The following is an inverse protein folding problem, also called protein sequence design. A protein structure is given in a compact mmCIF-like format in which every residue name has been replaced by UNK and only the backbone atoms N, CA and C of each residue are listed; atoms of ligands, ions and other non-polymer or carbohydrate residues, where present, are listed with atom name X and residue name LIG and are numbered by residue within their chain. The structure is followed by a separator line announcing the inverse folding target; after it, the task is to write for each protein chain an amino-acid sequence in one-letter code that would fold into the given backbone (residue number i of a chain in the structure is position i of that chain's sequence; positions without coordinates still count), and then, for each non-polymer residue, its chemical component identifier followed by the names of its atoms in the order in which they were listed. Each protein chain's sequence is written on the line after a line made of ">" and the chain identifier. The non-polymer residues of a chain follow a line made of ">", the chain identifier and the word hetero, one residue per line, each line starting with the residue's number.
data_IF_204816115013
#
_entry.id   IF_204816115013
#
_cell.length_a   1.000
_cell.length_b   1.000
_cell.length_c   1.000
_cell.angle_alpha   90.00
_cell.angle_beta   90.00
_cell.angle_gamma   90.00
#
_symmetry.space_group_name_H-M   'P 1'
#
loop_
_entity.id
_entity.type
_entity.pdbx_description
1 polymer ?
#
# COMPACT_ATOMS: atom_id res chain seq x y z
N UNK A 1 -16.93 15.89 8.35
CA UNK A 1 -16.22 15.02 7.93
C UNK A 1 -15.77 13.08 8.43
N UNK A 2 -15.97 11.84 8.73
CA UNK A 2 -15.69 11.33 9.23
C UNK A 2 -14.73 10.54 8.78
N UNK A 3 -13.34 10.20 9.40
CA UNK A 3 -12.15 9.26 8.82
C UNK A 3 -12.25 8.02 8.99
N UNK A 4 -12.67 6.66 8.41
CA UNK A 4 -12.23 5.08 8.99
C UNK A 4 -10.76 5.10 8.53
N UNK A 5 -10.25 4.97 10.14
CA UNK A 5 -8.58 4.53 9.79
C UNK A 5 -8.56 2.84 9.68
N UNK A 6 -8.55 1.99 8.48
CA UNK A 6 -8.69 0.28 8.33
C UNK A 6 -7.15 -0.47 8.59
N UNK A 7 -7.30 -1.46 9.87
CA UNK A 7 -6.20 -2.00 10.11
C UNK A 7 -6.29 -3.17 9.49
N UNK A 8 -5.00 -3.90 8.91
CA UNK A 8 -5.15 -5.19 8.63
C UNK A 8 -4.20 -5.83 9.11
N UNK A 9 -4.42 -6.65 10.67
CA UNK A 9 -3.69 -6.85 11.27
C UNK A 9 -3.28 -8.27 11.30
N UNK A 10 -2.09 -8.79 12.02
CA UNK A 10 -1.65 -10.13 11.51
C UNK A 10 -0.15 -10.51 12.37
N UNK A 11 -0.05 -10.55 14.04
CA UNK A 11 0.96 -11.49 14.96
C UNK A 11 1.50 -10.44 15.42
N UNK A 12 0.80 -8.81 15.52
CA UNK A 12 2.20 -7.88 15.80
C UNK A 12 1.29 -7.30 17.60
N UNK A 13 1.51 -8.41 18.02
CA UNK A 13 1.38 -8.16 19.32
C UNK A 13 2.60 -7.30 20.68
N UNK A 14 3.91 -7.07 19.36
CA UNK A 14 4.69 -5.83 19.76
C UNK A 14 4.50 -4.31 19.60
N UNK A 15 3.68 -4.07 18.77
CA UNK A 15 3.79 -3.08 18.28
C UNK A 15 2.15 -2.24 18.06
N UNK A 16 1.26 -3.02 17.95
CA UNK A 16 -0.17 -3.08 17.64
C UNK A 16 -0.78 -1.96 19.09
N UNK A 17 -0.25 -1.98 20.23
CA UNK A 17 -0.97 -0.86 21.18
C UNK A 17 0.05 0.31 20.31
N UNK A 18 1.04 0.74 20.03
CA UNK A 18 1.52 2.08 20.18
C UNK A 18 0.64 2.37 18.72
N UNK A 19 0.55 1.07 17.88
CA UNK A 19 -0.23 1.68 16.48
C UNK A 19 -1.22 2.25 16.67
N UNK A 20 -2.12 1.70 17.49
CA UNK A 20 -3.22 2.14 17.62
C UNK A 20 -3.36 3.65 18.88
N UNK A 21 -2.89 3.63 19.62
CA UNK A 21 -2.55 4.79 20.38
C UNK A 21 -1.95 5.95 19.55
N UNK A 22 -1.08 5.86 18.34
CA UNK A 22 -1.08 6.61 18.10
C UNK A 22 -2.08 6.99 16.74
N UNK A 23 -3.07 6.22 16.73
CA UNK A 23 -3.93 7.02 15.81
C UNK A 23 -4.81 7.84 16.76
N UNK A 24 -5.32 6.99 18.13
CA UNK A 24 -5.89 7.59 19.17
C UNK A 24 -5.71 8.71 19.45
N UNK A 25 -4.64 9.23 19.44
CA UNK A 25 -4.14 10.77 19.76
C UNK A 25 -3.91 11.45 18.77
N UNK A 26 -4.72 11.34 17.67
CA UNK A 26 -5.07 12.43 16.38
C UNK A 26 -6.04 13.53 16.91
N UNK A 27 -5.45 14.45 16.49
CA UNK A 27 -5.99 15.87 16.92
C UNK A 27 -7.40 15.89 15.85
N UNK A 28 -8.30 15.10 15.43
CA UNK A 28 -9.25 15.20 14.77
C UNK A 28 -10.43 14.86 15.47
N UNK A 29 -11.89 15.45 15.44
CA UNK A 29 -12.80 15.11 15.86
C UNK A 29 -13.52 13.98 15.77
N UNK A 30 -13.29 13.61 14.65
CA UNK A 30 -15.04 12.23 13.76
C UNK A 30 -13.80 11.09 13.40
N UNK A 31 -13.23 10.16 14.35
CA UNK A 31 -12.36 9.14 13.28
C UNK A 31 -13.35 7.48 14.15
N UNK A 32 -13.25 6.64 13.47
CA UNK A 32 -13.42 5.24 13.69
C UNK A 32 -11.90 4.32 13.39
N UNK A 33 -11.82 3.62 14.01
CA UNK A 33 -10.67 2.81 13.99
C UNK A 33 -10.98 1.26 13.43
N UNK A 34 -10.83 0.81 12.44
CA UNK A 34 -11.20 -0.34 12.43
C UNK A 34 -10.11 -1.24 12.12
N UNK A 35 -10.55 -2.49 13.15
CA UNK A 35 -8.92 -3.17 13.32
C UNK A 35 -9.91 -4.66 12.78
N UNK A 36 -8.63 -5.45 11.94
CA UNK A 36 -9.56 -6.70 11.37
C UNK A 36 -7.88 -7.71 11.53
N UNK A 37 -8.32 -8.61 12.42
CA UNK A 37 -7.38 -9.41 12.35
C UNK A 37 -7.49 -10.83 11.33
N UNK A 38 -6.23 -10.89 10.70
CA UNK A 38 -6.03 -12.04 9.55
C UNK A 38 -5.76 -13.03 10.38
N UNK A 39 -6.28 -13.79 11.68
CA UNK A 39 -5.50 -14.81 11.59
C UNK A 39 -4.56 -14.99 12.67
N UNK A 40 -4.31 -13.91 13.66
CA UNK A 40 -3.42 -14.32 14.72
C UNK A 40 -3.04 -15.68 15.34
N UNK A 41 -1.92 -15.56 16.00
CA UNK A 41 -1.79 -17.01 16.84
C UNK A 41 -1.11 -16.52 18.09
N UNK A 42 -0.56 -15.36 18.49
CA UNK A 42 0.11 -14.57 19.64
C UNK A 42 -1.20 -13.18 20.06
N UNK A 43 -1.05 -12.61 20.93
CA UNK A 43 -1.59 -11.89 21.81
C UNK A 43 -1.86 -10.88 21.39
N UNK A 44 -2.06 -10.89 19.89
CA UNK A 44 -2.45 -9.15 19.26
C UNK A 44 -4.16 -8.76 19.65
N UNK A 45 -4.84 -10.39 19.62
CA UNK A 45 -5.68 -10.07 19.74
C UNK A 45 -6.80 -9.71 21.13
N UNK A 46 -5.64 -10.16 22.04
CA UNK A 46 -6.22 -9.91 23.22
C UNK A 46 -5.88 -8.64 23.87
N UNK A 47 -4.44 -7.76 23.39
CA UNK A 47 -4.49 -6.57 23.11
C UNK A 47 -5.32 -5.47 22.61
N UNK A 48 -5.73 -5.66 21.47
CA UNK A 48 -6.76 -4.83 20.84
C UNK A 48 -8.10 -4.85 21.26
N UNK A 49 -8.66 -6.31 22.01
CA UNK A 49 -9.61 -6.34 22.73
C UNK A 49 -9.79 -5.45 23.81
N UNK A 50 -8.47 -5.56 24.25
CA UNK A 50 -8.54 -4.39 26.26
C UNK A 50 -8.53 -3.31 25.45
N UNK A 51 -7.59 -3.01 24.37
CA UNK A 51 -7.90 -1.76 24.39
C UNK A 51 -9.11 -1.03 23.51
N UNK A 52 -9.74 -1.60 23.00
CA UNK A 52 -11.43 -1.59 22.48
C UNK A 52 -12.23 -1.55 23.55
N UNK A 53 -12.13 -2.00 25.00
CA UNK A 53 -13.08 -1.21 25.67
C UNK A 53 -12.75 -0.66 26.59
N UNK A 54 -12.33 0.47 26.55
CA UNK A 54 -11.27 1.76 26.80
C UNK A 54 -11.94 2.85 25.99
N UNK A 55 -12.04 2.75 24.39
CA UNK A 55 -12.12 3.51 23.35
C UNK A 55 -13.43 3.10 22.22
N UNK A 56 -14.72 3.38 22.56
CA UNK A 56 -15.71 3.06 21.55
C UNK A 56 -15.73 3.42 20.11
N UNK A 57 -14.33 4.09 20.26
CA UNK A 57 -14.05 4.88 18.05
C UNK A 57 -13.43 3.39 17.59
N UNK A 58 -13.09 2.58 18.19
CA UNK A 58 -12.74 1.03 17.73
C UNK A 58 -13.42 -0.05 17.28
N UNK A 59 -13.61 -0.31 16.64
CA UNK A 59 -14.39 -1.42 15.66
C UNK A 59 -13.59 -2.80 15.56
N UNK A 60 -13.78 -3.72 15.85
CA UNK A 60 -12.52 -4.98 15.78
C UNK A 60 -13.19 -6.46 15.61
N UNK A 61 -13.09 -6.53 14.23
CA UNK A 61 -13.64 -7.74 13.95
C UNK A 61 -12.59 -8.75 13.35
N UNK A 62 -12.44 -10.39 12.53
CA UNK A 62 -12.12 -11.33 12.63
C UNK A 62 -12.33 -11.14 10.94
N UNK A 63 -11.30 -11.65 10.28
CA UNK A 63 -11.07 -11.60 9.10
C UNK A 63 -11.84 -13.27 8.28
N UNK A 64 -13.12 -12.99 7.69
CA UNK A 64 -13.54 -13.88 7.65
C UNK A 64 -13.20 -15.01 6.19
N UNK A 65 -12.14 -14.47 6.11
CA UNK A 65 -11.03 -15.38 4.70
C UNK A 65 -9.83 -14.53 4.95
N UNK A 66 -8.57 -15.78 4.64
CA UNK A 66 -7.36 -15.32 4.77
C UNK A 66 -6.85 -14.24 3.96
N UNK A 67 -6.43 -13.64 4.43
CA UNK A 67 -5.14 -12.83 3.74
C UNK A 67 -5.52 -10.89 4.10
N UNK A 68 -4.47 -10.10 3.65
CA UNK A 68 -4.19 -8.64 4.04
C UNK A 68 -5.46 -8.23 3.05
N UNK A 69 -5.69 -8.38 1.93
CA UNK A 69 -6.66 -7.66 1.11
C UNK A 69 -7.75 -8.39 1.25
N UNK A 70 -8.38 -9.15 1.34
CA UNK A 70 -9.74 -9.62 2.41
C UNK A 70 -9.70 -8.79 3.39
N UNK A 71 -9.10 -8.96 4.32
CA UNK A 71 -9.25 -8.12 5.68
C UNK A 71 -9.21 -6.22 5.33
N UNK A 72 -8.64 -5.63 4.17
CA UNK A 72 -8.75 -4.68 4.13
C UNK A 72 -10.19 -4.62 3.75
N UNK A 73 -10.70 -5.23 2.70
CA UNK A 73 -12.03 -5.28 2.07
C UNK A 73 -13.31 -5.51 2.90
N UNK A 74 -12.63 -6.10 3.62
CA UNK A 74 -13.76 -6.77 5.12
C UNK A 74 -13.90 -5.13 6.23
N UNK A 75 -12.63 -4.74 6.44
CA UNK A 75 -12.47 -3.11 7.25
C UNK A 75 -13.41 -2.16 6.52
N UNK A 76 -13.27 -2.36 4.89
CA UNK A 76 -14.25 -1.25 4.03
C UNK A 76 -15.49 -1.60 4.41
N UNK A 77 -16.04 -2.76 4.13
CA UNK A 77 -17.31 -2.78 4.38
C UNK A 77 -18.13 -2.67 5.86
N UNK A 78 -17.40 -2.39 6.84
CA UNK A 78 -17.79 -1.81 7.83
C UNK A 78 -17.89 -0.38 8.07
N UNK A 79 -16.77 0.16 7.42
CA UNK A 79 -16.24 1.57 7.28
C UNK A 79 -17.29 2.14 6.94
N UNK A 80 -17.74 3.70 7.73
CA UNK A 80 -19.13 4.68 7.79
C UNK A 80 -18.14 5.96 7.24
N UNK A 81 -17.19 6.05 7.37
CA UNK A 81 -16.19 7.62 7.13
C UNK A 81 -16.53 7.79 5.86
N UNK A 82 -16.39 9.02 5.58
CA UNK A 82 -16.32 9.87 4.55
C UNK A 82 -15.06 9.83 3.81
N UNK A 83 -14.26 9.66 4.64
CA UNK A 83 -12.84 9.47 4.17
C UNK A 83 -12.16 8.36 4.44
N UNK A 84 -11.35 7.56 3.98
CA UNK A 84 -10.80 6.18 4.72
C UNK A 84 -9.41 6.35 4.54
N UNK A 85 -8.58 5.70 5.46
CA UNK A 85 -7.15 5.85 5.53
C UNK A 85 -6.69 4.34 6.05
N UNK A 86 -5.61 4.08 5.21
CA UNK A 86 -5.13 2.80 5.42
C UNK A 86 -3.81 2.63 6.11
N UNK A 87 -3.76 1.52 7.55
CA UNK A 87 -2.96 1.95 8.20
C UNK A 87 -2.67 0.22 8.56
N UNK A 88 -1.09 0.04 8.99
CA UNK A 88 -0.44 -1.23 9.21
C UNK A 88 -0.01 -1.39 11.19
N UNK A 89 -0.15 -2.41 11.85
CA UNK A 89 -0.45 -3.12 12.67
C UNK A 89 1.00 -2.56 13.74
N UNK A 90 1.98 -2.10 12.71
CA UNK A 90 3.30 -2.37 13.42
C UNK A 90 4.03 -0.38 13.25
N UNK A 91 2.90 -0.12 12.37
CA UNK A 91 3.42 1.67 12.31
C UNK A 91 2.98 2.65 13.08
N UNK A 92 4.09 4.03 13.08
CA UNK A 92 3.06 4.69 13.97
C UNK A 92 2.34 6.07 13.16
N UNK A 93 1.49 6.51 13.34
CA UNK A 93 0.61 7.84 12.77
C UNK A 93 1.75 8.62 13.68
N UNK A 94 2.22 9.94 12.59
CA UNK A 94 2.60 11.41 13.16
C UNK A 94 1.52 11.88 14.21
N UNK A 95 1.80 13.02 15.05
CA UNK A 95 0.83 13.90 15.41
C UNK A 95 -0.01 14.79 14.31
N UNK A 96 -1.52 14.84 14.33
CA UNK A 96 -2.05 16.03 13.18
C UNK A 96 -1.59 15.80 11.97
N UNK A 97 -1.06 14.32 11.40
CA UNK A 97 -1.28 13.84 10.36
C UNK A 97 -2.61 13.61 9.74
N UNK A 98 -3.62 13.42 10.66
CA UNK A 98 -5.24 13.19 10.01
C UNK A 98 -5.94 14.41 9.56
N UNK A 99 -5.07 15.88 10.58
CA UNK A 99 -5.79 16.74 10.67
C UNK A 99 -5.51 17.46 9.44
N UNK A 100 -3.99 17.12 9.12
CA UNK A 100 -3.58 18.05 7.91
C UNK A 100 -4.29 17.87 6.72
N UNK A 101 -4.43 16.33 6.60
CA UNK A 101 -5.05 15.17 5.54
C UNK A 101 -6.09 15.33 5.11
N UNK A 102 -7.09 15.50 5.95
CA UNK A 102 -8.41 16.09 6.70
C UNK A 102 -8.59 17.41 5.89
N UNK A 103 -8.10 18.21 6.42
CA UNK A 103 -7.75 19.66 5.39
C UNK A 103 -8.07 19.56 3.95
N UNK A 104 -6.91 18.91 3.73
CA UNK A 104 -6.57 19.03 2.20
C UNK A 104 -6.97 18.25 1.48
N UNK A 105 -8.11 17.11 1.84
CA UNK A 105 -9.30 16.44 1.63
C UNK A 105 -10.33 17.31 1.19
N UNK A 106 -10.84 18.07 1.89
CA UNK A 106 -12.36 19.00 1.79
C UNK A 106 -12.36 19.80 0.77
N UNK A 107 -11.13 20.91 0.37
CA UNK A 107 -10.86 20.87 -0.89
C UNK A 107 -10.33 20.39 -1.85
N UNK A 108 -10.91 19.48 -2.59
CA UNK A 108 -10.50 18.31 -3.07
C UNK A 108 -11.58 17.82 -4.04
N UNK A 109 -11.63 17.99 -5.50
CA UNK A 109 -12.78 17.24 -6.15
C UNK A 109 -12.78 15.92 -6.41
N UNK A 110 -14.03 15.48 -6.00
CA UNK A 110 -14.07 13.86 -6.16
C UNK A 110 -14.75 13.41 -7.60
N UNK A 111 -13.89 11.59 -7.61
CA UNK A 111 -13.08 11.29 -7.00
C UNK A 111 -11.87 11.68 -6.21
N UNK A 112 -11.31 12.38 -5.02
CA UNK A 112 -10.27 12.54 -4.49
C UNK A 112 -9.07 11.55 -3.64
N UNK A 113 -7.71 11.62 -4.12
CA UNK A 113 -7.15 11.06 -3.18
C UNK A 113 -5.70 12.14 -3.09
N UNK A 114 -5.42 11.39 -1.50
CA UNK A 114 -4.35 12.17 -1.13
C UNK A 114 -2.96 11.69 -1.15
N UNK A 115 -2.08 11.39 -1.34
CA UNK A 115 -0.76 10.78 -1.16
C UNK A 115 0.23 11.82 -0.38
N UNK A 116 0.35 11.24 0.95
CA UNK A 116 1.85 11.94 1.85
C UNK A 116 2.82 11.21 1.60
N UNK A 117 3.96 11.90 2.08
CA UNK A 117 5.02 10.87 2.28
C UNK A 117 5.31 9.49 3.96
N UNK A 118 6.15 8.81 3.71
CA UNK A 118 6.10 8.04 4.66
C UNK A 118 7.46 8.48 5.06
N UNK A 119 7.90 7.99 6.62
CA UNK A 119 9.36 8.35 7.12
C UNK A 119 9.87 7.05 7.67
N UNK A 120 11.11 6.51 7.38
CA UNK A 120 11.46 5.26 8.28
C UNK A 120 11.55 5.58 9.46
N UNK A 121 11.21 4.72 10.27
CA UNK A 121 11.58 4.35 11.90
C UNK A 121 12.00 3.21 12.35
N UNK A 122 13.68 3.37 12.36
CA UNK A 122 14.51 2.33 12.51
C UNK A 122 15.53 2.67 13.92
N UNK A 123 16.06 1.26 13.83
CA UNK A 123 16.80 1.53 15.13
C UNK A 123 18.74 1.77 14.34
N UNK A 124 18.88 1.55 12.93
CA UNK A 124 19.67 1.63 11.87
C UNK A 124 19.68 3.15 11.84
N UNK A 125 20.78 3.99 12.56
CA UNK A 125 20.63 5.57 12.20
C UNK A 125 21.26 5.89 10.81
N UNK A 126 21.49 4.84 10.02
CA UNK A 126 21.85 4.91 8.55
C UNK A 126 20.37 5.45 7.68
N UNK A 127 19.54 4.76 7.97
CA UNK A 127 18.15 4.59 7.57
C UNK A 127 16.89 5.60 8.07
N UNK A 128 17.63 5.48 9.56
CA UNK A 128 16.55 6.15 10.29
C UNK A 128 16.39 7.92 9.96
N UNK A 129 15.08 8.27 9.65
CA UNK A 129 14.17 9.14 9.31
C UNK A 129 14.09 9.68 7.62
N UNK A 130 15.07 8.87 7.11
CA UNK A 130 14.34 8.97 5.44
C UNK A 130 13.29 9.37 5.01
N UNK A 131 13.22 10.10 4.26
CA UNK A 131 11.44 10.29 3.87
C UNK A 131 11.10 9.82 2.64
N UNK A 132 10.33 8.81 2.41
CA UNK A 132 10.28 8.11 1.06
C UNK A 132 8.62 8.67 0.44
N UNK A 133 8.41 9.49 -0.80
CA UNK A 133 9.84 9.88 -1.04
C UNK A 133 10.40 10.92 -1.29
N UNK A 134 12.10 10.95 -1.57
CA UNK A 134 12.85 11.51 -0.92
C UNK A 134 12.98 13.30 -1.69
N UNK A 135 12.13 13.10 -3.17
CA UNK A 135 11.41 14.07 -3.83
C UNK A 135 10.87 15.25 -3.30
N UNK A 136 10.70 16.59 -3.06
CA UNK A 136 9.60 17.14 -2.74
C UNK A 136 8.18 17.57 -3.46
N UNK A 137 7.47 17.74 -3.01
CA UNK A 137 6.26 17.74 -3.62
C UNK A 137 5.13 16.24 -4.43
N UNK A 138 6.26 15.16 -4.12
CA UNK A 138 5.68 13.89 -4.01
C UNK A 138 5.23 13.21 -2.63
N UNK A 139 4.00 12.51 -3.34
CA UNK A 139 3.57 11.70 -2.24
C UNK A 139 4.52 10.33 -2.36
N UNK A 140 3.96 9.03 -1.48
CA UNK A 140 4.07 7.55 -1.60
C UNK A 140 2.61 7.28 -2.01
N UNK A 141 2.65 6.41 -2.95
CA UNK A 141 1.57 5.47 -3.66
C UNK A 141 1.10 4.36 -2.09
N UNK A 142 1.77 3.27 -1.53
CA UNK A 142 1.89 2.53 -0.45
C UNK A 142 0.00 3.14 0.19
N UNK A 143 -0.68 2.22 0.73
CA UNK A 143 -1.81 2.30 1.53
C UNK A 143 -1.36 2.88 2.37
N UNK A 144 -0.62 2.78 3.69
CA UNK A 144 -0.36 3.81 4.81
C UNK A 144 -0.19 5.05 4.43
N UNK A 145 0.12 5.97 3.19
CA UNK A 145 0.42 7.16 3.07
C UNK A 145 -0.41 7.98 2.15
N UNK A 146 -1.68 6.79 1.84
CA UNK A 146 -2.80 7.55 0.93
C UNK A 146 -4.14 7.61 2.29
N UNK A 147 -5.32 8.29 1.60
CA UNK A 147 -6.44 9.01 2.10
C UNK A 147 -6.57 9.36 0.94
N UNK A 148 -8.25 8.65 0.91
CA UNK A 148 -9.14 9.03 0.02
C UNK A 148 -10.73 9.00 0.43
N UNK A 149 -11.81 9.48 -0.58
CA UNK A 149 -12.93 9.25 -0.19
C UNK A 149 -14.02 8.31 -1.49
N UNK A 150 -15.18 8.33 -0.81
CA UNK A 150 -15.99 7.00 -1.12
C UNK A 150 -16.03 6.44 -2.40
N UNK A 151 -16.11 8.14 -3.31
CA UNK A 151 -15.57 7.82 -4.37
C UNK A 151 -14.45 7.05 -5.42
N UNK A 152 -13.48 7.49 -4.89
CA UNK A 152 -12.17 6.49 -5.12
C UNK A 152 -12.12 5.32 -4.36
N UNK A 153 -12.79 5.39 -3.44
CA UNK A 153 -12.79 4.11 -2.63
C UNK A 153 -12.99 2.62 -3.35
N UNK A 154 -13.88 2.96 -4.21
CA UNK A 154 -14.88 2.30 -5.35
C UNK A 154 -13.72 1.88 -6.51
N UNK A 155 -12.95 2.35 -6.53
CA UNK A 155 -11.92 1.59 -7.71
C UNK A 155 -10.24 1.20 -6.70
N UNK A 156 -10.23 2.12 -5.40
CA UNK A 156 -8.89 1.75 -4.69
C UNK A 156 -9.10 0.16 -3.84
N UNK A 157 -10.77 0.03 -3.09
CA UNK A 157 -11.33 -0.81 -1.95
C UNK A 157 -11.53 -2.62 -3.66
N UNK A 158 -11.81 -2.14 -4.48
CA UNK A 158 -12.28 -3.04 -5.30
C UNK A 158 -10.63 -4.25 -5.82
N UNK A 159 -10.24 -4.25 -5.09
CA UNK A 159 -8.95 -5.38 -5.30
C UNK A 159 -9.46 -6.62 -5.54
N UNK A 160 -8.73 -7.52 -6.88
CA UNK A 160 -9.04 -8.71 -7.29
C UNK A 160 -8.73 -9.20 -5.98
N UNK A 161 -9.44 -10.29 -5.33
CA UNK A 161 -8.63 -11.85 -4.76
C UNK A 161 -7.51 -12.28 -5.11
N UNK A 162 -7.05 -12.57 -6.22
CA UNK A 162 -5.67 -13.26 -6.70
C UNK A 162 -4.84 -12.14 -6.56
N UNK A 163 -4.81 -11.13 -6.07
CA UNK A 163 -4.17 -10.04 -5.34
C UNK A 163 -3.36 -10.42 -4.03
N UNK A 164 -1.67 -10.21 -3.56
CA UNK A 164 -1.09 -10.35 -2.76
C UNK A 164 -1.32 -9.68 -1.63
N UNK A 165 -1.50 -8.41 -2.44
CA UNK A 165 -1.36 -7.26 -1.42
C UNK A 165 -2.17 -5.86 -2.30
N UNK A 166 -2.45 -4.70 -1.60
CA UNK A 166 -3.10 -3.42 -1.74
C UNK A 166 -2.89 -2.57 -2.72
N UNK A 167 -1.21 -2.28 -1.84
CA UNK A 167 -0.72 -1.47 -2.80
C UNK A 167 -0.26 -1.46 -4.02
N UNK A 168 0.01 -2.56 -4.79
CA UNK A 168 -0.09 -2.51 -6.40
C UNK A 168 -1.01 -2.32 -6.90
N UNK A 169 -2.31 -2.47 -6.14
CA UNK A 169 -3.46 -2.36 -7.63
C UNK A 169 -3.39 -0.90 -7.09
N UNK A 170 -3.78 -0.24 -5.71
CA UNK A 170 -3.83 1.10 -5.66
C UNK A 170 -3.13 1.90 -6.62
N UNK A 171 -1.63 1.47 -6.97
CA UNK A 171 -0.88 2.29 -7.83
C UNK A 171 -1.20 2.28 -9.10
N UNK A 172 -1.66 0.90 -9.32
CA UNK A 172 -2.27 0.93 -10.78
C UNK A 172 -3.33 2.29 -10.93
N UNK A 173 -4.35 1.85 -9.86
CA UNK A 173 -5.28 3.10 -10.13
C UNK A 173 -5.15 4.48 -10.49
N UNK A 174 -3.74 4.47 -9.42
CA UNK A 174 -3.75 6.22 -9.48
C UNK A 174 -2.90 6.16 -10.62
N UNK A 175 -1.94 5.64 -11.21
CA UNK A 175 -1.50 5.67 -12.66
C UNK A 175 -2.20 5.44 -14.02
N UNK A 176 -3.22 4.87 -13.53
CA UNK A 176 -3.71 4.61 -15.24
C UNK A 176 -5.41 5.44 -15.51
N UNK A 177 -6.02 5.36 -14.01
CA UNK A 177 -7.41 5.67 -14.27
C UNK A 177 -7.44 7.33 -14.17
N UNK A 178 -8.01 7.86 -15.29
CA UNK A 178 -7.96 9.08 -15.47
C UNK A 178 -8.84 10.09 -14.80
N UNK A 179 -10.30 9.15 -14.25
CA UNK A 179 -11.07 10.68 -13.40
C UNK A 179 -10.54 10.57 -11.86
N UNK A 180 -9.83 9.76 -11.43
CA UNK A 180 -9.36 10.12 -10.22
C UNK A 180 -8.33 11.47 -9.91
N UNK A 181 -8.87 12.25 -8.81
CA UNK A 181 -7.83 13.43 -8.34
C UNK A 181 -6.92 13.40 -7.54
N UNK A 182 -5.76 13.43 -7.80
CA UNK A 182 -4.55 12.76 -7.26
C UNK A 182 -3.82 13.86 -6.77
N UNK A 183 -3.77 14.63 -5.44
CA UNK A 183 -2.78 15.52 -5.05
C UNK A 183 -1.89 14.78 -4.15
N UNK A 184 -0.51 15.44 -4.23
CA UNK A 184 0.89 15.17 -3.53
C UNK A 184 0.73 15.81 -2.21
N UNK A 185 0.95 15.54 -1.04
CA UNK A 185 1.77 16.12 0.00
C UNK A 185 2.54 15.90 0.21
N UNK A 186 3.53 16.77 1.22
CA UNK A 186 4.86 16.54 1.56
C UNK A 186 4.79 16.45 3.35
N UNK A 187 4.34 16.35 3.94
CA UNK A 187 3.86 15.82 5.36
C UNK A 187 3.72 14.59 5.19
N UNK A 188 4.15 13.95 6.62
CA UNK A 188 4.54 12.71 6.71
C UNK A 188 3.25 12.08 7.60
N UNK A 189 2.87 10.87 6.83
CA UNK A 189 1.39 10.12 6.97
C UNK A 189 1.51 9.37 8.49
N UNK A 190 2.88 8.57 8.13
CA UNK A 190 3.31 7.32 8.74
C UNK A 190 4.65 6.68 8.93
N UNK A 191 4.97 7.04 10.34
CA UNK A 191 6.35 6.45 10.58
C UNK A 191 7.05 4.95 10.67
N UNK A 192 7.06 4.64 9.23
CA UNK A 192 7.00 3.44 9.04
C UNK A 192 8.09 2.38 9.14
N UNK A 193 7.77 1.49 10.52
CA UNK A 193 8.90 0.67 11.33
C UNK A 193 9.30 -0.56 10.49
N UNK A 194 10.93 -0.42 10.29
CA UNK A 194 11.59 -1.30 9.82
C UNK A 194 12.43 -2.09 10.78
N UNK A 195 11.84 -3.42 10.73
CA UNK A 195 12.38 -4.63 12.11
C UNK A 195 12.82 -6.14 10.63
N UNK A 196 13.36 -7.04 11.57
CA UNK A 196 12.98 -7.84 10.95
C UNK A 196 12.14 -8.99 10.15
N UNK A 197 10.85 -8.31 10.96
CA UNK A 197 9.79 -9.10 11.12
C UNK A 197 8.43 -8.43 9.48
N UNK A 198 9.20 -7.29 8.83
CA UNK A 198 9.04 -6.99 7.78
C UNK A 198 8.45 -7.75 6.79
N UNK A 199 7.52 -7.81 5.88
CA UNK A 199 7.27 -8.48 4.52
C UNK A 199 8.11 -8.26 3.80
N UNK A 200 8.75 -6.77 3.42
CA UNK A 200 9.53 -6.78 2.65
C UNK A 200 11.03 -6.87 2.94
N UNK A 201 11.36 -8.38 2.45
CA UNK A 201 12.62 -8.85 2.64
C UNK A 201 13.67 -8.80 1.19
N UNK A 202 15.15 -7.50 1.55
CA UNK A 202 15.92 -7.77 1.34
C UNK A 202 16.86 -9.05 0.76
N UNK A 203 16.50 -9.44 1.92
CA UNK A 203 17.11 -11.08 2.04
C UNK A 203 16.87 -12.50 1.26
N UNK A 204 15.15 -12.04 0.40
CA UNK A 204 14.93 -13.25 -0.32
C UNK A 204 15.96 -13.58 -1.44
N UNK A 205 15.90 -15.12 -1.51
CA UNK A 205 16.43 -15.68 -2.97
C UNK A 205 16.15 -14.71 -3.88
N UNK A 206 16.41 -15.57 -5.17
CA UNK A 206 15.96 -14.84 -6.31
C UNK A 206 14.29 -16.01 -6.45
N UNK A 207 14.65 -17.35 -6.06
CA UNK A 207 13.37 -18.14 -6.68
C UNK A 207 12.48 -17.67 -5.61
N UNK A 208 12.05 -17.35 -4.48
CA UNK A 208 11.48 -17.28 -3.36
C UNK A 208 10.80 -15.35 -3.81
N UNK A 209 12.04 -14.39 -4.49
CA UNK A 209 11.61 -12.98 -4.59
C UNK A 209 10.70 -13.20 -5.80
N UNK A 210 11.29 -13.69 -6.90
CA UNK A 210 10.58 -13.87 -8.27
C UNK A 210 8.99 -14.67 -8.24
N UNK A 211 8.98 -15.49 -7.29
CA UNK A 211 7.43 -16.28 -7.08
C UNK A 211 6.54 -14.80 -6.89
N UNK A 212 7.21 -14.24 -5.26
CA UNK A 212 6.41 -13.01 -5.03
C UNK A 212 5.90 -11.77 -5.81
N UNK A 213 7.22 -11.57 -6.84
CA UNK A 213 7.09 -10.65 -7.61
C UNK A 213 5.80 -10.97 -8.92
N UNK A 214 6.06 -11.91 -9.49
CA UNK A 214 5.32 -12.45 -10.15
C UNK A 214 3.46 -12.81 -9.82
N UNK A 215 3.21 -13.15 -8.53
CA UNK A 215 2.16 -12.91 -8.08
C UNK A 215 1.61 -11.68 -8.10
N UNK A 216 2.52 -10.37 -7.89
CA UNK A 216 2.17 -8.78 -7.73
C UNK A 216 1.83 -8.17 -8.90
N UNK A 217 2.71 -8.70 -10.13
CA UNK A 217 2.60 -8.12 -11.51
C UNK A 217 1.38 -8.79 -11.95
N UNK A 218 0.61 -9.89 -11.77
CA UNK A 218 -1.13 -10.57 -12.12
C UNK A 218 -2.09 -9.16 -12.49
N UNK A 219 -1.22 -8.10 -11.80
CA UNK A 219 -2.36 -7.03 -11.63
C UNK A 219 -2.81 -5.99 -12.98
N UNK A 220 -1.32 -6.44 -13.93
CA UNK A 220 -1.23 -6.01 -15.36
C UNK A 220 -2.82 -6.30 -16.26
N UNK A 221 -2.99 -8.13 -15.81
CA UNK A 221 -3.85 -8.44 -16.51
C UNK A 221 -5.44 -8.28 -15.85
N UNK A 222 -5.47 -8.20 -14.47
CA UNK A 222 -6.40 -7.64 -13.66
C UNK A 222 -7.10 -6.53 -13.91
N UNK A 223 -6.60 -5.88 -14.07
CA UNK A 223 -6.51 -3.97 -14.13
C UNK A 223 -6.73 -4.38 -15.92
N UNK A 224 -6.43 -4.81 -16.72
CA UNK A 224 -6.44 -4.70 -17.90
C UNK A 224 -7.74 -5.34 -17.86
N UNK A 225 -8.39 -6.35 -17.65
CA UNK A 225 -9.64 -7.10 -17.72
C UNK A 225 -10.63 -6.26 -17.20
N UNK A 226 -10.72 -5.33 -16.03
CA UNK A 226 -11.46 -4.75 -15.56
C UNK A 226 -11.51 -3.49 -15.89
N UNK A 227 -10.71 -2.86 -16.49
CA UNK A 227 -11.27 -1.21 -16.64
C UNK A 227 -11.17 -1.25 -18.09
N UNK A 228 -10.50 -2.48 -18.82
CA UNK A 228 -10.21 -2.27 -20.51
C UNK A 228 -11.38 -0.92 -21.24
N UNK A 229 -12.72 -1.26 -20.74
CA UNK A 229 -13.82 -0.15 -21.50
C UNK A 229 -14.02 1.13 -20.94
N UNK A 230 -13.16 1.14 -19.69
CA UNK A 230 -12.78 2.68 -19.46
C UNK A 230 -11.63 3.49 -19.67
N UNK A 231 -10.55 3.02 -20.13
CA UNK A 231 -8.87 3.27 -20.25
C UNK A 231 -9.43 3.81 -21.57
N UNK A 232 -8.12 5.23 -21.52
CA UNK A 232 -7.57 5.52 -23.08
C UNK A 232 -7.15 4.29 -23.77
N UNK A 233 -7.28 4.55 -24.98
CA UNK A 233 -6.36 3.75 -26.13
C UNK A 233 -4.81 3.07 -25.86
N UNK A 234 -4.30 4.09 -25.30
CA UNK A 234 -2.53 4.36 -25.00
C UNK A 234 -2.65 3.59 -24.41
N UNK A 235 -3.32 4.11 -22.82
CA UNK A 235 -2.70 3.04 -21.75
C UNK A 235 -3.05 1.41 -21.96
N UNK A 236 -4.45 1.14 -22.50
CA UNK A 236 -4.58 -0.16 -23.07
C UNK A 236 -3.54 -0.73 -23.93
N UNK A 237 -2.63 -0.13 -24.82
CA UNK A 237 -1.67 -0.38 -25.30
C UNK A 237 -0.77 -0.43 -24.88
N UNK A 238 -0.42 0.41 -24.06
CA UNK A 238 0.24 0.35 -22.72
C UNK A 238 1.14 -0.80 -21.67
N UNK A 239 -0.44 -1.30 -21.15
CA UNK A 239 -0.63 -2.25 -20.09
C UNK A 239 -0.56 -3.60 -21.10
N UNK A 240 -0.73 -3.34 -21.94
CA UNK A 240 -0.74 -4.79 -22.82
C UNK A 240 0.56 -5.18 -23.19
N UNK A 241 1.53 -3.88 -23.73
CA UNK A 241 3.16 -4.18 -23.73
C UNK A 241 3.53 -4.90 -22.60
N UNK A 242 2.79 -4.51 -21.52
CA UNK A 242 3.69 -4.17 -20.03
C UNK A 242 3.80 -5.86 -19.88
N UNK A 243 2.28 -6.27 -20.18
CA UNK A 243 1.74 -7.66 -19.92
C UNK A 243 2.80 -8.70 -20.87
N UNK A 244 3.27 -8.66 -22.13
CA UNK A 244 3.75 -8.82 -22.61
C UNK A 244 5.43 -9.12 -21.81
N UNK A 245 5.63 -8.03 -21.60
CA UNK A 245 7.25 -7.79 -20.64
C UNK A 245 7.18 -8.40 -19.64
N UNK A 246 6.11 -8.55 -19.03
CA UNK A 246 6.23 -9.29 -17.36
C UNK A 246 6.13 -10.78 -17.74
N UNK A 247 5.66 -11.30 -19.30
CA UNK A 247 6.03 -12.93 -19.81
C UNK A 247 7.03 -12.82 -20.30
N UNK A 248 7.76 -11.93 -21.05
CA UNK A 248 9.36 -12.15 -20.99
C UNK A 248 9.86 -12.19 -19.85
N UNK A 249 10.12 -11.29 -18.96
CA UNK A 249 10.52 -11.70 -17.48
C UNK A 249 10.32 -12.88 -17.11
N UNK A 250 9.26 -13.75 -16.78
CA UNK A 250 9.06 -15.07 -16.28
C UNK A 250 9.76 -16.22 -16.96
N UNK A 251 9.69 -16.10 -18.52
CA UNK A 251 10.65 -16.72 -19.26
C UNK A 251 12.45 -16.39 -18.77
N UNK A 252 12.53 -15.37 -18.52
CA UNK A 252 14.14 -14.98 -18.88
C UNK A 252 14.27 -14.37 -20.05
N UNK A 253 13.92 -14.17 -21.25
CA UNK A 253 14.11 -13.60 -22.60
C UNK A 253 13.95 -12.00 -21.90
N UNK A 254 15.50 -11.56 -21.29
CA UNK A 254 15.90 -10.24 -21.08
C UNK A 254 15.76 -9.47 -22.18
N UNK A 255 16.24 -10.41 -23.83
CA UNK A 255 16.69 -9.23 -25.11
C UNK A 255 15.04 -8.74 -25.34
N UNK A 256 14.34 -9.57 -24.89
CA UNK A 256 12.73 -9.17 -25.41
C UNK A 256 12.41 -8.04 -24.74
N UNK A 257 12.60 -7.88 -23.73
CA UNK A 257 12.94 -6.70 -22.45
C UNK A 257 12.73 -5.52 -23.01
N UNK A 258 14.33 -5.67 -23.42
CA UNK A 258 14.53 -4.17 -24.06
C UNK A 258 14.53 -3.92 -25.45
N UNK A 259 13.54 -4.85 -26.17
CA UNK A 259 12.81 -4.19 -27.07
C UNK A 259 11.45 -4.16 -26.83
N UNK A 260 10.80 -4.17 -25.77
CA UNK A 260 9.19 -4.02 -25.38
C UNK A 260 8.81 -2.46 -25.31
N UNK A 261 7.80 -2.00 -26.25
CA UNK A 261 7.32 -0.54 -26.18
C UNK A 261 6.93 -0.02 -24.61
N UNK A 262 8.05 -0.36 -23.60
CA UNK A 262 7.44 0.07 -22.44
C UNK A 262 8.62 1.04 -22.08
N UNK A 263 8.10 2.06 -20.64
CA UNK A 263 9.38 3.05 -20.24
C UNK A 263 10.76 2.19 -19.81
N UNK A 264 11.69 3.34 -19.89
CA UNK A 264 12.67 2.64 -19.46
C UNK A 264 12.72 2.21 -18.09
N UNK A 265 12.35 2.89 -17.44
CA UNK A 265 11.77 2.58 -15.95
C UNK A 265 11.39 1.01 -15.38
N UNK A 266 10.26 1.06 -16.78
CA UNK A 266 9.62 -0.75 -16.63
C UNK A 266 10.29 -1.50 -16.65
N UNK A 267 11.40 -1.04 -18.18
CA UNK A 267 12.56 -2.02 -19.13
C UNK A 267 13.65 -2.25 -17.70
N UNK A 268 13.71 -1.47 -16.92
CA UNK A 268 15.26 -1.85 -16.02
C UNK A 268 14.56 -2.35 -14.95
N UNK A 269 12.87 -2.19 -14.33
CA UNK A 269 12.56 -2.92 -13.16
C UNK A 269 12.25 -4.25 -13.51
N UNK A 270 11.96 -4.68 -14.93
CA UNK A 270 12.02 -6.30 -15.47
C UNK A 270 13.32 -6.74 -15.87
N UNK A 271 14.25 -6.26 -16.18
CA UNK A 271 15.45 -6.57 -16.47
C UNK A 271 15.97 -7.16 -14.92
N UNK A 272 15.95 -6.20 -14.11
CA UNK A 272 16.68 -6.38 -12.81
C UNK A 272 16.22 -7.45 -12.15
N UNK A 273 14.77 -8.26 -12.39
CA UNK A 273 14.10 -9.86 -11.85
C UNK A 273 13.85 -10.67 -13.08
N UNK A 274 14.20 -10.61 -13.86
CA UNK A 274 14.32 -11.46 -15.43
C UNK A 274 15.28 -12.81 -14.98
N UNK A 275 16.39 -12.62 -14.06
CA UNK A 275 17.27 -13.81 -14.20
C UNK A 275 17.71 -13.55 -12.51
N UNK A 276 18.55 -14.27 -12.33
CA UNK A 276 19.64 -14.57 -11.13
C UNK A 276 20.61 -13.71 -11.25
N UNK A 277 21.55 -13.38 -12.41
CA UNK A 277 22.59 -12.46 -12.03
C UNK A 277 21.82 -11.18 -12.35
N UNK A 278 21.22 -10.67 -13.40
CA UNK A 278 20.74 -9.52 -12.97
C UNK A 278 20.17 -9.13 -11.48
N UNK A 279 19.13 -9.83 -10.57
CA UNK A 279 18.87 -9.46 -9.37
C UNK A 279 19.89 -9.38 -8.90
N UNK A 280 21.25 -10.46 -8.44
CA UNK A 280 22.59 -10.13 -7.84
C UNK A 280 22.75 -9.11 -7.65
N UNK A 281 23.28 -8.29 -8.95
CA UNK A 281 23.82 -7.29 -9.14
C UNK A 281 22.84 -6.03 -8.86
N UNK A 282 21.96 -6.29 -8.94
CA UNK A 282 20.65 -5.16 -7.97
C UNK A 282 21.18 -4.94 -6.94
N UNK A 283 21.20 -6.40 -6.26
CA UNK A 283 21.34 -6.25 -4.76
C UNK A 283 22.84 -5.46 -4.64
N UNK A 284 23.75 -5.74 -5.33
CA UNK A 284 24.76 -4.86 -4.65
C UNK A 284 24.64 -3.67 -5.05
N UNK A 285 24.30 -2.94 -6.26
CA UNK A 285 23.65 -1.89 -6.20
C UNK A 285 23.26 -1.05 -4.94
N UNK A 286 22.08 -1.78 -4.74
CA UNK A 286 21.45 -1.43 -3.45
C UNK A 286 21.95 -1.06 -1.94
N UNK A 287 23.08 -2.10 -1.95
CA UNK A 287 23.44 -1.90 -0.33
C UNK A 287 25.06 -0.95 -0.78
N UNK A 288 25.16 -0.23 -1.83
CA UNK A 288 25.98 0.76 -1.62
C UNK A 288 24.94 2.28 -1.66
#
# INVERSE_FOLDING_TARGET
>A
MLISVLMAVKNECVHIESAIQSIQRQNVGNIEIIVIDDGSTDSTVEIIKSIALTDGRIIFDNNPTSGKVSAFKHGYRLAQGECIALFAGDDIMPLDSLAKRMNDMQNMESPAILMSKIQVLSEDKRIDGILIPKRKGRGNPSGASIMFDRAAAKYLMDIPDSLPNEDTWMDFCLTYLPMLHVKSHDDVACLWRVHSGNSITIKDDYQTFNKKFSKRMNVIDEFLNKYKEILPIDRIAYLKNLSCAENYRRKGDWLDILFAKITLSDKLRFLAYSNKYFYAMRKIIRSI
#
